data_IF_513233152452
#
_entry.id   IF_513233152452
#
_cell.length_a   1.000
_cell.length_b   1.000
_cell.length_c   1.000
_cell.angle_alpha   90.00
_cell.angle_beta   90.00
_cell.angle_gamma   90.00
#
_symmetry.space_group_name_H-M   'P 1'
#
loop_
_entity.id
_entity.type
_entity.pdbx_description
1 polymer ?
#
# COMPACT_ATOMS: atom_id res chain seq x y z
N UNK A 1 -1.66 12.15 10.04
CA UNK A 1 -2.08 12.06 8.49
C UNK A 1 -2.92 11.36 8.55
N UNK A 2 -3.93 11.29 7.81
CA UNK A 2 -4.83 10.60 7.28
C UNK A 2 -4.09 8.94 6.86
N UNK A 3 -5.11 7.84 7.52
CA UNK A 3 -4.84 6.50 7.34
C UNK A 3 -4.00 6.00 5.92
N UNK A 4 -5.45 6.22 4.49
CA UNK A 4 -5.29 5.96 3.54
C UNK A 4 -3.87 7.00 2.48
N UNK A 5 -3.24 7.64 3.48
CA UNK A 5 -2.80 7.87 2.89
C UNK A 5 -1.03 8.03 3.37
N UNK A 6 -1.23 7.32 5.09
CA UNK A 6 0.30 6.36 5.39
C UNK A 6 0.06 4.95 4.66
N UNK A 7 -0.89 4.23 3.99
CA UNK A 7 -1.29 3.29 3.40
C UNK A 7 -0.26 3.53 1.76
N UNK A 8 -0.36 4.64 1.13
CA UNK A 8 -0.28 5.62 0.46
C UNK A 8 1.47 5.28 -0.14
N UNK A 9 1.64 5.95 0.79
CA UNK A 9 3.52 6.37 0.86
C UNK A 9 4.05 5.22 1.24
N UNK A 10 3.29 4.36 2.22
CA UNK A 10 3.57 3.06 2.44
C UNK A 10 4.16 2.15 1.09
N UNK A 11 3.08 2.11 0.66
CA UNK A 11 3.27 1.51 -1.25
C UNK A 11 4.17 1.74 -1.98
N UNK A 12 4.50 3.10 -1.70
CA UNK A 12 5.18 3.73 -2.68
C UNK A 12 6.77 3.52 -2.34
N UNK A 13 6.55 3.59 -0.91
CA UNK A 13 8.12 2.87 -0.65
C UNK A 13 8.87 1.93 -0.72
N UNK A 14 7.49 0.80 -0.64
CA UNK A 14 8.10 -0.48 -0.78
C UNK A 14 8.01 -1.16 -2.11
N UNK A 15 7.18 -0.06 -3.26
CA UNK A 15 7.67 -0.08 -4.80
C UNK A 15 9.26 0.13 -4.81
N UNK A 16 9.75 1.40 -4.24
CA UNK A 16 10.56 1.95 -4.64
C UNK A 16 12.48 0.72 -4.19
N UNK A 17 11.82 0.65 -2.81
CA UNK A 17 12.93 -0.51 -2.53
C UNK A 17 12.81 -1.88 -3.12
N UNK A 18 11.88 -2.36 -4.34
CA UNK A 18 11.68 -3.49 -4.62
C UNK A 18 12.22 -3.29 -6.22
N UNK A 19 12.18 -1.98 -6.32
CA UNK A 19 12.48 -1.16 -7.78
C UNK A 19 11.46 -1.76 -8.78
N UNK A 20 10.39 -1.86 -8.02
CA UNK A 20 9.08 -2.31 -9.07
C UNK A 20 7.94 -0.92 -9.30
N UNK A 21 7.64 -1.77 -10.71
CA UNK A 21 6.36 -0.67 -10.82
C UNK A 21 5.15 -0.92 -10.60
N UNK A 22 4.55 0.12 -10.95
CA UNK A 22 2.76 -0.35 -10.67
C UNK A 22 2.69 -1.29 -11.60
N UNK A 23 2.96 -1.41 -12.30
CA UNK A 23 2.49 -2.98 -13.77
C UNK A 23 3.26 -3.83 -12.99
N UNK A 24 4.00 -3.86 -12.75
CA UNK A 24 4.99 -5.01 -12.50
C UNK A 24 4.20 -5.62 -11.06
N UNK A 25 3.90 -4.88 -10.15
CA UNK A 25 2.88 -5.26 -9.21
C UNK A 25 1.54 -5.99 -9.41
N UNK A 26 1.09 -5.06 -10.54
CA UNK A 26 -0.61 -5.69 -11.22
C UNK A 26 -0.30 -6.90 -11.79
N UNK A 27 0.52 -7.01 -11.95
CA UNK A 27 1.10 -8.92 -12.52
C UNK A 27 1.16 -9.70 -11.72
N UNK A 28 1.57 -9.89 -10.42
CA UNK A 28 1.82 -10.44 -9.33
C UNK A 28 0.64 -10.18 -8.36
N UNK A 29 -0.18 -8.96 -8.32
CA UNK A 29 -1.44 -9.32 -7.03
C UNK A 29 -2.69 -9.83 -7.76
N UNK A 30 -3.49 -9.98 -6.97
CA UNK A 30 -4.87 -10.86 -7.42
C UNK A 30 -5.67 -8.93 -7.60
N UNK A 31 -5.21 -7.69 -7.28
CA UNK A 31 -5.51 -6.42 -7.28
C UNK A 31 -5.92 -5.63 -9.12
N UNK A 32 -7.10 -5.21 -9.31
CA UNK A 32 -7.20 -4.35 -9.95
C UNK A 32 -5.82 -3.34 -10.29
N UNK A 33 -5.16 -3.35 -11.76
CA UNK A 33 -4.36 -2.18 -12.00
C UNK A 33 -4.65 -0.49 -11.66
N UNK A 34 -6.26 -0.55 -11.95
CA UNK A 34 -7.16 1.05 -11.47
C UNK A 34 -6.89 0.87 -9.81
N UNK A 35 -7.16 0.14 -8.99
CA UNK A 35 -7.12 -0.15 -7.48
C UNK A 35 -5.80 0.32 -7.22
N UNK A 36 -4.80 -0.24 -7.48
CA UNK A 36 -3.15 0.27 -7.55
C UNK A 36 -3.11 1.74 -7.82
N UNK A 37 -3.64 1.95 -9.04
CA UNK A 37 -3.63 3.69 -9.17
C UNK A 37 -3.90 4.36 -8.49
N UNK A 38 -5.72 4.38 -8.04
CA UNK A 38 -6.34 4.96 -7.22
C UNK A 38 -5.36 4.96 -5.92
N UNK A 39 -4.94 4.22 -5.04
CA UNK A 39 -3.65 3.62 -3.79
C UNK A 39 -3.14 4.62 -3.58
N UNK A 40 -1.88 4.29 -4.70
CA UNK A 40 -0.95 5.02 -4.56
C UNK A 40 -1.25 6.80 -5.08
N UNK A 41 -2.09 7.16 -6.10
CA UNK A 41 -2.35 8.27 -5.97
C UNK A 41 -3.50 8.90 -4.69
N UNK A 42 -3.46 8.38 -4.10
CA UNK A 42 -4.58 8.40 -2.20
C UNK A 42 -6.02 8.95 -3.18
N UNK A 43 -6.48 8.42 -4.00
CA UNK A 43 -7.51 8.87 -4.56
C UNK A 43 -8.76 8.44 -3.88
N UNK A 44 -8.94 7.38 -3.02
CA UNK A 44 -9.93 6.64 -2.23
C UNK A 44 -9.43 7.53 -0.68
N UNK A 45 -10.61 7.25 0.37
CA UNK A 45 -10.59 7.76 1.11
C UNK A 45 -10.67 6.55 2.42
N UNK A 46 -10.79 5.54 1.85
CA UNK A 46 -10.83 4.16 2.46
C UNK A 46 -9.72 3.12 1.42
N UNK A 47 -9.44 2.00 2.00
CA UNK A 47 -8.80 0.71 1.84
C UNK A 47 -9.46 0.12 2.55
N UNK A 48 -10.09 -1.57 1.52
CA UNK A 48 -10.26 -2.57 2.11
C UNK A 48 -8.79 -3.23 2.82
N UNK A 49 -9.18 -3.91 3.60
CA UNK A 49 -8.28 -4.53 3.86
C UNK A 49 -7.64 -5.78 3.17
N UNK A 50 -8.83 -6.23 2.60
CA UNK A 50 -8.35 -7.68 1.35
C UNK A 50 -7.42 -6.99 0.41
N UNK A 51 -7.44 -5.55 0.35
CA UNK A 51 -6.62 -5.15 -0.91
C UNK A 51 -5.06 -5.38 -0.56
N UNK A 52 -5.23 -4.29 0.91
CA UNK A 52 -3.69 -4.70 1.57
C UNK A 52 -3.25 -5.98 1.86
N UNK A 53 -3.79 -6.77 1.66
CA UNK A 53 -3.48 -8.45 1.91
C UNK A 53 -3.28 -8.69 0.60
N UNK A 54 -3.61 -8.61 -0.78
CA UNK A 54 -3.37 -9.22 -1.69
C UNK A 54 -2.25 -8.68 -1.99
N UNK A 55 -1.60 -7.08 -2.05
CA UNK A 55 -0.67 -6.45 -2.47
C UNK A 55 0.49 -6.78 -1.83
N UNK A 56 0.43 -7.59 -0.12
CA UNK A 56 1.15 -7.78 0.75
C UNK A 56 1.71 -9.11 -0.16
N UNK A 57 0.81 -10.34 -0.28
CA UNK A 57 0.94 -11.00 -1.31
C UNK A 57 1.94 -10.77 -2.86
N UNK A 58 1.55 -10.08 -3.50
CA UNK A 58 2.02 -9.26 -4.93
C UNK A 58 3.69 -8.49 -4.39
N UNK A 59 3.89 -8.18 -3.67
CA UNK A 59 5.23 -7.20 -2.76
C UNK A 59 6.29 -8.53 -2.36
N UNK A 60 5.78 -9.88 -2.01
CA UNK A 60 6.14 -11.16 -1.36
C UNK A 60 6.63 -10.33 0.05
N UNK A 61 5.77 -9.69 1.28
CA UNK A 61 5.91 -9.47 2.11
C UNK A 61 4.80 -9.94 2.93
N UNK A 62 4.69 -9.92 4.28
CA UNK A 62 3.67 -10.40 5.50
C UNK A 62 2.84 -9.34 5.65
N UNK A 63 1.62 -9.19 5.97
CA UNK A 63 0.66 -7.87 6.43
C UNK A 63 1.55 -7.34 7.65
N UNK A 64 1.98 -8.08 8.24
CA UNK A 64 3.65 -7.65 9.77
C UNK A 64 4.47 -6.71 9.44
N UNK A 65 4.53 -7.14 8.21
CA UNK A 65 6.14 -6.46 7.37
C UNK A 65 5.32 -5.03 6.70
N UNK A 66 4.11 -5.14 6.31
CA UNK A 66 3.39 -3.85 5.72
C UNK A 66 3.39 -2.31 6.82
N UNK A 67 2.76 -3.28 7.76
CA UNK A 67 2.63 -1.96 8.64
C UNK A 67 3.56 -1.88 9.43
N UNK A 68 4.58 -2.41 9.85
CA UNK A 68 5.72 -2.31 10.64
C UNK A 68 6.31 -1.16 9.70
N UNK A 69 6.15 0.79 9.49
CA UNK A 69 6.84 1.53 9.20
C UNK A 69 6.46 2.29 10.08
N UNK A 70 7.10 4.01 10.30
CA UNK A 70 7.00 4.56 11.22
C UNK A 70 5.88 5.91 11.03
N UNK A 71 5.17 5.11 9.93
CA UNK A 71 4.51 6.05 9.16
C UNK A 71 2.87 5.83 9.87
N UNK A 72 2.92 4.59 10.66
CA UNK A 72 1.26 4.25 11.10
C UNK A 72 1.61 4.47 12.58
N UNK A 73 2.64 4.92 13.27
CA UNK A 73 2.76 5.52 14.42
C UNK A 73 1.57 6.40 15.02
N UNK A 74 0.79 5.94 15.93
CA UNK A 74 -0.51 6.89 16.17
C UNK A 74 -0.03 8.45 16.36
N UNK A 75 1.30 9.22 16.69
CA UNK A 75 1.68 10.15 16.71
C UNK A 75 1.71 10.97 15.12
N UNK A 76 1.40 10.17 14.31
CA UNK A 76 1.32 10.74 12.92
C UNK A 76 -0.12 10.34 11.88
N UNK A 77 -0.82 9.75 12.72
CA UNK A 77 -2.21 9.70 12.22
C UNK A 77 -2.84 11.17 13.14
N UNK A 78 -3.98 10.98 11.46
CA UNK A 78 -5.28 11.63 12.56
C UNK A 78 -6.16 11.00 12.74
N UNK A 79 -6.74 11.40 14.02
CA UNK A 79 -7.59 10.62 14.74
C UNK A 79 -9.18 10.31 13.50
#
# INVERSE_FOLDING_TARGET
MQLNKAVSERLKELLAEKNMTNYALFKRCGVPKSTIGNLVNCTYDSVVLRVIHELCQGLGISLTEFFDSPLFDEGNLEP
#
